data_IF_248159003518
#
_entry.id   IF_248159003518
#
_cell.length_a   1.000
_cell.length_b   1.000
_cell.length_c   1.000
_cell.angle_alpha   90.00
_cell.angle_beta   90.00
_cell.angle_gamma   90.00
#
_symmetry.space_group_name_H-M   'P 1'
#
loop_
_entity.id
_entity.type
_entity.pdbx_description
1 polymer ?
#
# COMPACT_ATOMS: atom_id res chain seq x y z
N UNK A 1 16.50 -15.23 -8.90
CA UNK A 1 15.39 -13.98 -9.02
C UNK A 1 14.88 -13.59 -8.11
N UNK A 2 13.97 -13.99 -7.47
CA UNK A 2 13.29 -13.34 -5.86
C UNK A 2 14.28 -12.32 -4.78
N UNK A 3 15.19 -13.86 -4.54
CA UNK A 3 16.48 -13.59 -3.72
C UNK A 3 17.34 -12.07 -4.33
N UNK A 4 18.03 -12.17 -5.69
CA UNK A 4 18.46 -10.97 -5.93
C UNK A 4 17.84 -10.16 -6.18
N UNK A 5 16.64 -10.04 -6.02
CA UNK A 5 15.83 -8.48 -6.36
C UNK A 5 15.94 -8.40 -4.65
N UNK A 6 15.96 -9.07 -3.54
CA UNK A 6 15.90 -8.55 -2.40
C UNK A 6 17.63 -8.24 -1.35
N UNK A 7 17.82 -8.78 -2.34
CA UNK A 7 19.49 -8.23 -1.62
C UNK A 7 19.75 -7.00 -2.65
N UNK A 8 19.43 -6.73 -3.99
CA UNK A 8 19.30 -5.34 -4.21
C UNK A 8 18.62 -4.23 -3.75
N UNK A 9 17.40 -4.95 -3.17
CA UNK A 9 16.64 -3.65 -2.25
C UNK A 9 17.07 -3.39 -0.86
N UNK A 10 18.18 -4.38 -0.27
CA UNK A 10 18.80 -4.37 0.83
C UNK A 10 20.11 -3.49 1.12
N UNK A 11 20.88 -3.75 -0.60
CA UNK A 11 21.75 -2.30 -1.13
C UNK A 11 22.05 -1.49 -1.45
N UNK A 12 20.36 -1.23 -2.13
CA UNK A 12 20.20 -0.04 -2.41
C UNK A 12 19.18 0.67 -1.03
N UNK A 13 20.04 1.36 -0.15
CA UNK A 13 19.15 2.22 0.81
C UNK A 13 18.82 3.37 -0.38
N UNK A 14 17.89 3.15 -0.67
CA UNK A 14 16.80 4.20 -1.70
C UNK A 14 15.29 4.25 -1.64
N UNK A 15 14.95 5.43 -1.62
CA UNK A 15 13.59 5.49 -1.22
C UNK A 15 12.88 5.00 -2.80
N UNK A 16 12.10 3.71 -2.55
CA UNK A 16 11.42 3.37 -3.71
C UNK A 16 9.99 3.35 -3.70
N UNK A 17 9.24 4.03 -5.21
CA UNK A 17 8.06 4.03 -5.15
C UNK A 17 7.27 2.93 -5.95
N UNK A 18 7.03 2.58 -5.49
CA UNK A 18 5.76 1.28 -6.27
C UNK A 18 4.34 1.75 -6.80
N UNK A 19 3.86 1.48 -8.09
CA UNK A 19 2.58 2.50 -8.11
C UNK A 19 1.60 0.66 -8.51
N UNK A 20 0.64 0.45 -8.82
CA UNK A 20 -0.43 -0.27 -8.50
C UNK A 20 -1.74 0.14 -8.67
N UNK A 21 -2.34 -0.61 -9.40
CA UNK A 21 -3.96 -0.39 -8.94
C UNK A 21 -4.85 -1.94 -8.23
N UNK A 22 -4.04 -2.57 -7.54
CA UNK A 22 -4.10 -3.71 -6.62
C UNK A 22 -3.97 -3.20 -5.36
N UNK A 23 -5.14 -2.53 -4.23
CA UNK A 23 -4.49 -2.92 -2.82
C UNK A 23 -3.77 -3.72 -2.44
N UNK A 24 -3.84 -5.12 -2.09
CA UNK A 24 -3.56 -6.27 -1.69
C UNK A 24 -1.94 -6.34 -1.84
N UNK A 25 -1.64 -6.02 -3.52
CA UNK A 25 -0.02 -6.28 -3.44
C UNK A 25 0.19 -4.16 -2.91
N UNK A 26 -0.34 -3.41 -2.80
CA UNK A 26 0.22 -2.25 -2.18
C UNK A 26 0.08 -2.48 -0.47
N UNK A 27 -0.41 -3.28 0.44
CA UNK A 27 -0.32 -3.61 1.62
C UNK A 27 0.46 -4.57 1.59
N UNK A 28 0.47 -5.80 0.73
CA UNK A 28 2.29 -6.73 0.94
C UNK A 28 3.41 -5.84 1.11
N UNK A 29 3.89 -5.04 0.18
CA UNK A 29 4.95 -4.45 0.08
C UNK A 29 5.48 -3.02 0.46
N UNK A 30 4.31 -2.58 0.64
CA UNK A 30 4.42 -0.71 0.58
C UNK A 30 4.19 -0.87 2.71
N UNK A 31 5.63 -0.10 2.76
CA UNK A 31 5.83 1.13 4.19
C UNK A 31 4.38 1.69 5.08
N UNK A 32 3.84 2.43 3.06
CA UNK A 32 3.15 3.69 3.26
C UNK A 32 2.56 3.22 1.95
N UNK A 33 0.90 3.61 1.97
CA UNK A 33 0.45 3.73 0.55
C UNK A 33 -0.46 5.33 0.45
N UNK A 34 -0.37 5.30 -0.78
CA UNK A 34 -1.34 6.86 -1.38
C UNK A 34 -2.30 6.21 -1.89
N UNK A 35 -2.98 6.69 -1.63
CA UNK A 35 -4.76 6.50 -2.35
C UNK A 35 -4.74 7.79 -3.20
N UNK A 36 -4.63 7.62 -5.01
CA UNK A 36 -4.93 8.68 -5.38
C UNK A 36 -6.71 8.23 -6.41
N UNK A 37 -6.84 9.34 -6.95
CA UNK A 37 -7.86 9.00 -7.47
C UNK A 37 -8.53 10.61 -8.41
N UNK A 38 -8.59 10.92 -9.77
CA UNK A 38 -9.17 11.61 -10.84
C UNK A 38 -7.98 12.91 -10.92
N UNK A 39 -6.42 12.40 -10.40
CA UNK A 39 -5.23 13.17 -10.34
C UNK A 39 -4.81 13.41 -8.72
N UNK A 40 -5.97 13.29 -8.20
CA UNK A 40 -5.86 14.17 -6.60
C UNK A 40 -5.39 12.65 -5.39
N UNK A 41 -4.57 13.20 -4.51
CA UNK A 41 -4.28 11.90 -3.30
C UNK A 41 -5.75 11.89 -2.48
N UNK A 42 -6.40 11.19 -2.31
CA UNK A 42 -7.27 10.63 -1.14
C UNK A 42 -7.19 10.76 0.18
N UNK A 43 -6.48 9.77 0.25
CA UNK A 43 -5.65 9.44 1.28
C UNK A 43 -3.96 8.73 1.55
N UNK A 44 -3.11 8.97 2.50
CA UNK A 44 -2.02 8.60 2.30
C UNK A 44 -2.22 8.31 3.64
N UNK A 45 -0.97 6.95 3.99
CA UNK A 45 -0.90 6.31 5.85
C UNK A 45 -0.50 5.18 5.46
N UNK A 46 -0.22 4.21 6.74
CA UNK A 46 -0.05 3.35 6.70
C UNK A 46 -1.13 2.15 6.58
N UNK A 47 -0.65 1.03 6.48
CA UNK A 47 -1.49 0.08 5.58
C UNK A 47 -2.93 -0.45 6.89
N UNK A 48 -2.28 -0.12 8.11
CA UNK A 48 -3.32 -0.46 8.98
C UNK A 48 -4.60 0.90 9.02
N UNK A 49 -3.78 1.95 8.87
CA UNK A 49 -4.95 3.08 8.57
C UNK A 49 -5.64 3.05 7.63
N UNK A 50 -4.97 2.91 6.23
CA UNK A 50 -5.96 2.93 5.00
C UNK A 50 -7.21 1.92 5.61
N UNK A 51 -7.15 0.82 6.32
CA UNK A 51 -8.13 -0.48 6.37
C UNK A 51 -8.87 0.24 7.80
N UNK A 52 -8.56 0.92 8.64
CA UNK A 52 -9.21 1.07 10.03
C UNK A 52 -9.76 2.36 9.94
N UNK A 53 -9.04 3.37 9.21
CA UNK A 53 -9.35 4.31 8.83
C UNK A 53 -9.86 5.03 7.66
N UNK A 54 -10.68 4.66 6.72
CA UNK A 54 -11.06 5.19 5.01
C UNK A 54 -11.44 7.04 5.10
N UNK A 55 -10.58 7.13 4.52
CA UNK A 55 -10.83 8.76 4.77
C UNK A 55 -12.16 9.02 3.64
N UNK A 56 -13.10 8.25 2.90
CA UNK A 56 -14.34 8.40 2.07
C UNK A 56 -14.45 6.85 2.02
N UNK A 57 -15.65 7.25 1.05
CA UNK A 57 -16.58 6.09 0.71
C UNK A 57 -15.80 4.94 -0.26
N UNK A 58 -14.78 5.95 -1.10
CA UNK A 58 -14.34 5.49 -2.11
C UNK A 58 -13.55 4.58 -1.75
N UNK A 59 -12.06 5.13 -0.57
CA UNK A 59 -11.07 4.03 -0.23
C UNK A 59 -11.61 3.35 0.41
N UNK A 60 -13.38 3.39 1.54
CA UNK A 60 -13.56 2.16 2.31
C UNK A 60 -14.49 1.04 1.02
N UNK A 61 -15.31 1.17 -0.16
CA UNK A 61 -14.99 0.78 -0.97
C UNK A 61 -13.88 -0.25 -1.43
N UNK A 62 -13.04 0.54 -1.89
CA UNK A 62 -11.34 -0.10 -2.32
C UNK A 62 -11.02 -0.85 -1.22
N UNK A 63 -11.06 -1.42 0.32
CA UNK A 63 -10.55 -1.52 1.13
C UNK A 63 -11.52 -2.99 2.02
N UNK A 64 -12.43 -3.08 1.03
CA UNK A 64 -13.78 -3.94 1.46
C UNK A 64 -13.02 -4.86 1.21
N UNK A 65 -12.56 -5.41 0.54
CA UNK A 65 -12.27 -7.26 0.03
C UNK A 65 -11.03 -7.65 0.78
N UNK A 66 -10.68 -6.52 1.48
CA UNK A 66 -9.14 -6.83 2.37
C UNK A 66 -9.54 -7.35 3.91
N UNK A 67 -8.94 -8.92 4.29
CA UNK A 67 -9.42 -9.21 5.18
C UNK A 67 -8.30 -8.04 6.72
N UNK A 68 -9.21 -7.80 7.60
CA UNK A 68 -8.91 -6.81 8.45
C UNK A 68 -7.64 -7.33 9.45
N UNK A 69 -7.33 -8.54 9.28
CA UNK A 69 -5.98 -9.51 9.98
C UNK A 69 -5.66 -9.62 9.20
N UNK A 70 -4.49 -8.69 9.16
CA UNK A 70 -2.81 -8.68 9.24
C UNK A 70 -2.59 -7.84 10.39
N UNK A 71 -2.18 -8.55 11.24
CA UNK A 71 -1.79 -8.13 12.59
C UNK A 71 -0.82 -9.60 13.06
N UNK A 72 0.62 -9.36 12.81
CA UNK A 72 1.47 -9.90 13.27
C UNK A 72 2.39 -9.00 13.87
#
# INVERSE_FOLDING_TARGET
MREELSLLQSEIQKTIIFITHDLDEAITIGDRIAIMRDGEIIQIGTPKEIITEPANDFVKEFTQGIPKYKSH
#
